data_IF_037689474899
#
_entry.id   IF_037689474899
#
_cell.length_a   1.000
_cell.length_b   1.000
_cell.length_c   1.000
_cell.angle_alpha   90.00
_cell.angle_beta   90.00
_cell.angle_gamma   90.00
#
_symmetry.space_group_name_H-M   'P 1'
#
loop_
_entity.id
_entity.type
_entity.pdbx_description
1 polymer ?
#
# COMPACT_ATOMS: atom_id res chain seq x y z
N UNK A 1 5.25 -6.39 -9.03
CA UNK A 1 5.28 -5.61 -7.87
C UNK A 1 5.96 -6.74 -6.83
N UNK A 2 7.30 -6.36 -6.25
CA UNK A 2 8.00 -7.29 -5.42
C UNK A 2 7.68 -7.15 -3.55
N UNK A 3 6.13 -7.60 -3.52
CA UNK A 3 6.25 -7.69 -1.85
C UNK A 3 7.03 -8.23 -1.03
N UNK A 4 8.11 -9.19 -1.26
CA UNK A 4 9.29 -9.52 -0.73
C UNK A 4 9.98 -8.67 -0.04
N UNK A 5 10.44 -7.91 -0.66
CA UNK A 5 11.29 -6.58 -0.46
C UNK A 5 10.84 -5.65 0.36
N UNK A 6 9.35 -5.34 -0.02
CA UNK A 6 9.07 -4.38 0.91
C UNK A 6 8.67 -4.65 2.03
N UNK A 7 7.60 -5.78 2.04
CA UNK A 7 7.85 -6.30 3.48
C UNK A 7 8.74 -6.45 4.09
N UNK A 8 10.23 -6.65 3.65
CA UNK A 8 11.56 -6.62 4.25
C UNK A 8 11.61 -5.21 4.75
N UNK A 9 11.49 -4.45 3.95
CA UNK A 9 11.77 -3.36 4.17
C UNK A 9 11.23 -1.93 5.27
N UNK A 10 9.82 -2.56 5.10
CA UNK A 10 9.09 -2.26 6.28
C UNK A 10 9.33 -3.01 7.70
N UNK A 11 9.97 -3.81 7.93
CA UNK A 11 10.20 -4.37 9.32
C UNK A 11 11.67 -3.55 9.45
N UNK A 12 12.88 -3.17 8.37
CA UNK A 12 13.76 -2.62 9.16
C UNK A 12 13.90 -1.15 8.38
N UNK A 13 13.31 -0.78 8.23
CA UNK A 13 13.47 1.07 7.92
C UNK A 13 12.24 1.31 8.73
N UNK A 14 11.15 1.10 8.99
CA UNK A 14 9.61 1.28 9.58
C UNK A 14 9.35 0.23 10.95
N UNK A 15 10.14 -0.50 11.20
CA UNK A 15 10.30 -1.38 12.51
C UNK A 15 9.48 -1.94 12.81
N UNK A 16 8.85 -2.14 12.00
CA UNK A 16 6.88 -2.87 12.24
C UNK A 16 7.60 -4.45 11.83
N UNK A 17 6.67 -4.55 12.71
CA UNK A 17 6.34 -6.23 13.51
C UNK A 17 6.36 -7.22 12.19
N UNK A 18 7.05 -8.10 11.77
CA UNK A 18 6.06 -9.49 10.69
C UNK A 18 4.55 -9.11 10.24
N UNK A 19 3.81 -9.12 11.78
CA UNK A 19 2.96 -9.00 11.30
C UNK A 19 1.85 -7.35 10.88
N UNK A 20 2.46 -6.82 11.42
CA UNK A 20 2.19 -5.40 11.31
C UNK A 20 2.58 -5.00 9.58
N UNK A 21 3.69 -5.46 8.96
CA UNK A 21 4.03 -5.48 7.47
C UNK A 21 3.51 -6.45 6.90
N UNK A 22 2.75 -7.84 6.85
CA UNK A 22 2.06 -8.72 6.28
C UNK A 22 0.45 -7.95 6.30
N UNK A 23 -0.15 -7.28 7.19
CA UNK A 23 -1.22 -6.77 7.37
C UNK A 23 -1.25 -5.90 6.17
N UNK A 24 0.00 -4.61 6.12
CA UNK A 24 0.27 -3.58 5.09
C UNK A 24 0.46 -4.42 3.78
N UNK A 25 0.94 -5.28 3.30
CA UNK A 25 1.30 -6.07 2.02
C UNK A 25 0.23 -6.19 1.50
N UNK A 26 -0.84 -6.80 2.49
CA UNK A 26 -1.80 -7.45 2.14
C UNK A 26 -3.41 -6.15 1.93
N UNK A 27 -2.93 -5.00 2.41
CA UNK A 27 -3.88 -4.22 1.79
C UNK A 27 -3.20 -3.70 0.95
N UNK A 28 -2.05 -3.85 0.34
CA UNK A 28 -1.44 -3.49 -0.74
C UNK A 28 -2.41 -4.16 -2.02
N UNK A 29 -1.80 -5.67 -1.69
CA UNK A 29 -2.79 -6.31 -2.84
C UNK A 29 -4.16 -6.38 -3.20
N UNK A 30 -4.53 -5.19 -1.70
CA UNK A 30 -6.18 -5.17 -2.22
C UNK A 30 -6.56 -4.46 -3.21
N UNK A 31 -5.75 -3.31 -2.93
CA UNK A 31 -5.56 -2.02 -3.51
C UNK A 31 -5.23 -2.56 -5.05
N UNK A 32 -4.22 -3.24 -5.25
CA UNK A 32 -3.72 -3.76 -6.66
C UNK A 32 -4.81 -4.36 -7.69
N UNK A 33 -5.43 -4.85 -6.42
CA UNK A 33 -7.14 -6.01 -7.43
C UNK A 33 -7.99 -4.85 -7.83
N UNK A 34 -8.04 -4.11 -7.15
CA UNK A 34 -9.50 -3.09 -6.77
C UNK A 34 -8.71 -1.81 -8.15
N UNK A 35 -7.90 -1.47 -8.59
CA UNK A 35 -6.95 -1.01 -9.92
C UNK A 35 -6.76 -2.07 -10.63
N UNK A 36 -7.50 -2.71 -11.28
CA UNK A 36 -7.31 -4.00 -12.16
C UNK A 36 -5.78 -4.43 -12.41
N UNK A 37 -5.04 -4.86 -11.23
CA UNK A 37 -3.52 -4.92 -11.06
C UNK A 37 -2.64 -4.52 -11.72
N UNK A 38 -2.95 -2.82 -12.14
CA UNK A 38 -1.97 -2.10 -12.19
C UNK A 38 -1.15 -1.78 -10.49
N UNK A 39 0.10 -1.32 -11.09
CA UNK A 39 1.34 -1.04 -9.70
C UNK A 39 0.81 0.01 -9.13
N UNK A 40 0.60 0.08 -7.68
CA UNK A 40 0.83 1.49 -7.11
C UNK A 40 1.66 2.62 -7.27
N UNK A 41 1.07 3.59 -7.97
CA UNK A 41 2.04 4.56 -8.63
C UNK A 41 1.65 6.19 -7.58
N UNK A 42 1.84 7.15 -8.22
CA UNK A 42 1.51 8.57 -7.55
C UNK A 42 0.02 8.54 -7.67
N UNK A 43 -0.76 8.25 -8.88
CA UNK A 43 -2.57 8.75 -8.79
C UNK A 43 -3.13 7.74 -7.98
N UNK A 44 -2.51 6.86 -7.45
CA UNK A 44 -2.84 5.57 -6.69
C UNK A 44 -4.18 6.44 -5.56
N UNK A 45 -3.83 6.73 -5.19
CA UNK A 45 -4.81 7.52 -3.96
C UNK A 45 -5.96 7.95 -3.94
N UNK A 46 -6.13 8.80 -5.22
CA UNK A 46 -6.24 9.90 -6.14
C UNK A 46 -7.37 9.10 -6.65
N UNK A 47 -7.01 7.64 -7.07
CA UNK A 47 -8.05 6.83 -7.67
C UNK A 47 -9.13 6.63 -7.04
N UNK A 48 -8.23 6.04 -5.59
CA UNK A 48 -9.00 5.33 -4.68
C UNK A 48 -10.28 5.68 -4.09
N UNK A 49 -9.83 7.16 -3.55
CA UNK A 49 -10.98 7.91 -2.76
C UNK A 49 -12.09 7.97 -3.46
N UNK A 50 -12.31 8.00 -5.13
CA UNK A 50 -13.10 8.52 -6.35
C UNK A 50 -13.55 7.09 -6.39
N UNK A 51 -13.22 6.15 -6.11
CA UNK A 51 -14.52 4.48 -6.42
C UNK A 51 -15.13 4.29 -5.03
N UNK A 52 -16.35 4.14 -5.88
CA UNK A 52 -17.50 3.75 -4.92
C UNK A 52 -17.45 2.27 -3.72
N UNK A 53 -16.24 1.78 -4.61
CA UNK A 53 -16.07 0.40 -3.25
C UNK A 53 -15.19 0.86 -2.05
N UNK A 54 -14.60 1.61 -2.45
CA UNK A 54 -13.46 2.79 -1.44
C UNK A 54 -14.35 3.25 -0.86
N UNK A 55 -15.62 4.20 -0.95
CA UNK A 55 -16.61 5.05 -0.60
C UNK A 55 -17.56 4.11 0.29
N UNK A 56 -17.74 2.81 -0.05
CA UNK A 56 -18.17 2.29 0.62
C UNK A 56 -17.57 1.49 2.57
N UNK A 57 -16.31 1.77 2.36
CA UNK A 57 -15.53 1.28 3.62
C UNK A 57 -15.62 2.16 4.75
N UNK A 58 -15.46 1.23 6.05
CA UNK A 58 -15.54 2.18 7.46
C UNK A 58 -14.61 3.19 7.21
N UNK A 59 -14.19 4.41 7.99
CA UNK A 59 -12.93 5.37 8.01
C UNK A 59 -12.09 4.24 8.62
N UNK A 60 -11.67 3.55 9.20
CA UNK A 60 -10.68 2.86 9.77
C UNK A 60 -10.11 1.94 8.54
N UNK A 61 -10.50 1.39 7.86
CA UNK A 61 -10.60 0.28 6.47
C UNK A 61 -9.74 2.02 5.38
N UNK A 62 -10.71 2.78 5.09
CA UNK A 62 -10.15 3.80 4.22
C UNK A 62 -8.90 4.41 4.72
N UNK A 63 -8.46 4.98 5.74
CA UNK A 63 -7.66 4.94 6.12
C UNK A 63 -5.84 4.12 6.32
N UNK A 64 -6.77 2.97 6.35
CA UNK A 64 -5.42 1.50 6.43
C UNK A 64 -5.12 1.59 4.99
N UNK A 65 -5.83 1.63 3.65
CA UNK A 65 -5.55 1.68 2.70
C UNK A 65 -4.27 2.59 1.75
N UNK A 66 -4.99 3.82 2.48
CA UNK A 66 -4.12 5.34 1.71
C UNK A 66 -2.81 4.97 2.62
N UNK A 67 -3.18 4.21 3.72
CA UNK A 67 -1.68 4.04 4.67
C UNK A 67 -0.74 3.11 3.76
N UNK A 68 -1.32 2.31 3.72
CA UNK A 68 -0.35 0.93 2.94
C UNK A 68 -0.38 1.64 1.62
N UNK A 69 -0.46 2.42 0.59
CA UNK A 69 -0.36 3.19 -0.50
C UNK A 69 0.49 3.77 -0.52
N UNK A 70 0.66 5.18 0.81
CA UNK A 70 1.63 5.74 1.02
C UNK A 70 2.85 5.07 1.05
N UNK A 71 2.92 4.11 2.23
CA UNK A 71 4.36 3.11 2.58
C UNK A 71 4.62 2.68 0.98
N UNK A 72 3.82 2.18 0.56
CA UNK A 72 4.54 1.53 -0.94
C UNK A 72 5.00 2.67 -1.79
N UNK A 73 4.28 3.97 -1.94
CA UNK A 73 5.47 4.91 -2.73
C UNK A 73 6.44 5.31 -1.87
N UNK A 74 6.58 5.29 -0.88
CA UNK A 74 7.80 5.52 0.22
C UNK A 74 9.19 4.54 -0.31
N UNK A 75 8.63 3.44 -0.42
CA UNK A 75 9.11 2.18 -0.68
C UNK A 75 9.98 2.53 -2.05
N UNK A 76 8.94 2.72 -2.91
CA UNK A 76 9.26 2.84 -4.08
C UNK A 76 10.08 3.76 -4.74
N UNK A 77 9.86 5.28 -4.09
CA UNK A 77 11.26 6.21 -4.06
C UNK A 77 12.52 5.88 -3.91
N UNK A 78 12.61 5.03 -2.61
CA UNK A 78 13.96 4.95 -2.20
C UNK A 78 14.78 3.72 -2.98
N UNK A 79 13.66 2.81 -3.86
CA UNK A 79 14.14 1.82 -4.04
C UNK A 79 15.02 2.03 -5.84
N UNK A 80 14.06 3.32 -6.25
CA UNK A 80 14.57 4.00 -7.44
C UNK A 80 16.09 4.80 -6.99
N UNK A 81 16.26 5.43 -6.16
CA UNK A 81 17.33 6.39 -5.51
C UNK A 81 18.19 5.27 -5.34
N UNK A 82 18.74 3.52 -5.47
CA UNK A 82 19.39 3.45 -5.23
C UNK A 82 19.72 2.81 -6.00
#
# INVERSE_FOLDING_TARGET
>A
MDYVVFKQWLQDEKNMSIRSATDVVSRCKRINRMMEDEDINDRTVSILIEMESYDNMSSFIKSQLKRAATLYLEFSKEVKRS
#
